data_IF_228500603296
#
_entry.id   IF_228500603296
#
_cell.length_a   1.000
_cell.length_b   1.000
_cell.length_c   1.000
_cell.angle_alpha   90.00
_cell.angle_beta   90.00
_cell.angle_gamma   90.00
#
_symmetry.space_group_name_H-M   'P 1'
#
loop_
_entity.id
_entity.type
_entity.pdbx_description
1 polymer ?
#
# COMPACT_ATOMS: atom_id res chain seq x y z
N UNK A 1 -12.63 -14.33 32.75
CA UNK A 1 -11.31 -13.67 32.09
C UNK A 1 -11.26 -12.46 32.76
N UNK A 2 -10.04 -11.75 33.50
CA UNK A 2 -10.75 -10.32 34.07
C UNK A 2 -10.40 -9.33 33.13
N UNK A 3 -11.52 -8.62 33.06
CA UNK A 3 -11.31 -7.32 32.09
C UNK A 3 -10.24 -6.07 32.25
N UNK A 4 -9.47 -6.36 30.81
CA UNK A 4 -8.42 -4.83 30.73
C UNK A 4 -8.56 -3.79 31.22
N UNK A 5 -8.11 -3.29 32.41
CA UNK A 5 -8.08 -2.12 32.78
C UNK A 5 -8.29 -1.15 31.61
N UNK A 6 -8.62 0.52 31.44
CA UNK A 6 -8.18 1.24 30.74
C UNK A 6 -6.71 1.29 30.40
N UNK A 7 -5.97 1.05 31.74
CA UNK A 7 -4.52 1.74 30.95
C UNK A 7 -3.83 0.24 30.10
N UNK A 8 -3.99 -0.45 30.90
CA UNK A 8 -3.48 -1.67 29.76
C UNK A 8 -4.03 -1.90 28.17
N UNK A 9 -5.17 -1.41 28.05
CA UNK A 9 -5.79 -1.26 26.80
C UNK A 9 -5.35 -0.36 26.06
N UNK A 10 -4.45 0.74 26.70
CA UNK A 10 -4.09 2.04 25.95
C UNK A 10 -2.23 1.60 25.66
N UNK A 11 -1.47 1.13 26.69
CA UNK A 11 -0.58 0.14 26.10
C UNK A 11 -0.70 -0.57 25.37
N UNK A 12 -1.24 -1.73 25.27
CA UNK A 12 -1.25 -2.45 24.32
C UNK A 12 -1.81 -1.77 22.55
N UNK A 13 -2.14 -1.02 22.65
CA UNK A 13 -3.17 -0.10 21.75
C UNK A 13 -1.80 1.00 20.96
N UNK A 14 -0.82 1.39 22.01
CA UNK A 14 0.30 2.38 21.58
C UNK A 14 1.53 1.24 21.23
N UNK A 15 1.68 0.20 21.79
CA UNK A 15 2.39 -0.70 21.20
C UNK A 15 2.58 -1.22 19.58
N UNK A 16 0.91 -1.34 19.53
CA UNK A 16 0.76 -1.72 18.64
C UNK A 16 1.02 -0.90 17.49
N UNK A 17 -0.22 0.38 17.73
CA UNK A 17 0.06 1.51 16.38
C UNK A 17 1.61 1.80 16.40
N UNK A 18 2.50 1.87 17.00
CA UNK A 18 3.59 2.09 16.75
C UNK A 18 4.31 0.74 16.15
N UNK A 19 4.39 -0.56 16.44
CA UNK A 19 4.57 -1.13 14.74
C UNK A 19 3.83 -0.79 13.66
N UNK A 20 2.68 -0.71 13.71
CA UNK A 20 1.49 -0.25 12.51
C UNK A 20 2.45 1.10 11.86
N UNK A 21 2.92 2.26 12.56
CA UNK A 21 3.70 2.77 12.02
C UNK A 21 5.10 2.64 11.58
N UNK A 22 5.83 2.33 12.09
CA UNK A 22 7.19 1.86 11.36
C UNK A 22 7.26 0.93 10.30
N UNK A 23 5.58 0.11 9.71
CA UNK A 23 5.67 -0.77 8.49
C UNK A 23 4.73 0.01 7.87
N UNK A 24 3.83 1.49 8.15
CA UNK A 24 3.47 2.37 7.14
C UNK A 24 4.92 2.97 6.84
N UNK A 25 5.71 3.83 7.65
CA UNK A 25 6.82 4.25 7.13
C UNK A 25 7.96 3.38 5.94
N UNK A 26 8.05 2.01 6.21
CA UNK A 26 8.36 1.35 5.39
C UNK A 26 7.83 1.19 3.72
N UNK A 27 6.09 1.12 3.83
CA UNK A 27 5.39 0.57 2.74
C UNK A 27 5.82 2.30 1.90
N UNK A 28 5.58 3.48 2.83
CA UNK A 28 6.00 4.49 2.22
C UNK A 28 7.21 4.48 1.11
N UNK A 29 8.48 4.33 2.14
CA UNK A 29 9.59 3.96 1.28
C UNK A 29 9.32 3.04 -0.12
N UNK A 30 8.51 2.12 -0.05
CA UNK A 30 8.40 1.36 -1.06
C UNK A 30 7.73 2.12 -2.23
N UNK A 31 6.82 2.41 -1.71
CA UNK A 31 5.82 3.40 -3.03
C UNK A 31 6.72 4.54 -3.73
N UNK A 32 7.37 4.92 -2.94
CA UNK A 32 8.12 6.45 -3.63
C UNK A 32 9.00 5.48 -4.83
N UNK A 33 9.19 4.42 -4.18
CA UNK A 33 10.71 3.69 -5.82
C UNK A 33 9.46 3.03 -6.20
N UNK A 34 8.44 2.80 -6.65
CA UNK A 34 7.48 2.25 -7.22
C UNK A 34 7.18 3.43 -7.80
N UNK A 35 6.79 4.64 -7.93
CA UNK A 35 6.75 6.37 -8.47
C UNK A 35 7.84 6.40 -9.20
N UNK A 36 9.02 6.32 -8.41
CA UNK A 36 10.50 6.62 -9.25
C UNK A 36 10.26 5.48 -10.32
N UNK A 37 10.10 4.21 -10.09
CA UNK A 37 10.48 3.22 -11.31
C UNK A 37 9.40 3.84 -12.67
N UNK A 38 8.46 3.64 -12.36
CA UNK A 38 7.32 4.20 -13.75
C UNK A 38 7.70 5.37 -14.48
N UNK A 39 8.02 6.24 -13.04
CA UNK A 39 9.02 7.77 -14.04
C UNK A 39 9.63 7.91 -15.14
N UNK A 40 11.04 6.26 -14.36
CA UNK A 40 11.68 6.10 -15.63
C UNK A 40 11.52 5.08 -16.58
N UNK A 41 10.33 4.59 -16.41
CA UNK A 41 9.94 3.42 -17.62
C UNK A 41 10.21 2.02 -17.30
N UNK A 42 11.14 2.12 -15.93
CA UNK A 42 11.86 0.72 -15.31
C UNK A 42 9.94 -0.22 -15.06
N UNK A 43 10.45 -1.46 -14.68
CA UNK A 43 9.43 -2.34 -14.28
C UNK A 43 9.69 -2.13 -12.45
N UNK A 44 8.89 -2.31 -11.77
CA UNK A 44 8.39 -1.72 -10.50
C UNK A 44 7.47 -3.54 -9.46
N UNK A 45 7.57 -4.70 -10.25
CA UNK A 45 6.80 -6.06 -9.82
C UNK A 45 7.42 -6.01 -8.62
N UNK A 46 8.74 -6.23 -8.52
CA UNK A 46 9.41 -6.68 -6.96
C UNK A 46 8.94 -5.39 -5.74
N UNK A 47 9.01 -4.31 -6.16
CA UNK A 47 8.60 -3.25 -5.52
C UNK A 47 7.27 -3.30 -4.75
N UNK A 48 6.01 -3.81 -5.55
CA UNK A 48 5.28 -4.11 -5.78
C UNK A 48 4.97 -5.21 -4.94
N UNK A 49 5.23 -6.51 -4.97
CA UNK A 49 4.64 -7.53 -3.94
C UNK A 49 5.77 -7.07 -2.57
N UNK A 50 6.72 -6.32 -2.28
CA UNK A 50 7.00 -5.51 -1.52
C UNK A 50 6.28 -4.91 -0.61
N UNK A 51 5.16 -3.71 -1.27
CA UNK A 51 4.22 -3.21 -1.01
C UNK A 51 3.39 -3.85 -0.68
N UNK A 52 2.81 -5.07 -1.15
CA UNK A 52 1.96 -5.39 -0.76
C UNK A 52 1.99 -6.84 0.35
N UNK A 53 3.63 -7.43 0.43
CA UNK A 53 3.74 -7.59 2.03
C UNK A 53 3.51 -7.34 3.00
N UNK A 54 3.80 -5.74 2.67
CA UNK A 54 3.94 -4.84 4.13
C UNK A 54 2.56 -4.17 4.38
N UNK A 55 1.63 -4.04 3.52
CA UNK A 55 -0.15 -4.16 3.72
C UNK A 55 -0.53 -5.63 4.14
N UNK A 56 0.17 -6.08 3.61
CA UNK A 56 -0.68 -7.27 4.83
C UNK A 56 0.00 -7.55 6.30
N UNK A 57 1.13 -7.50 6.52
CA UNK A 57 1.50 -7.59 7.78
C UNK A 57 0.94 -5.99 8.45
N UNK A 58 0.35 -5.17 7.72
CA UNK A 58 -0.36 -4.14 8.62
C UNK A 58 -1.76 -4.49 9.14
N UNK A 59 -2.51 -5.76 8.34
CA UNK A 59 -3.54 -6.20 8.18
C UNK A 59 -3.71 -6.97 9.42
N UNK A 60 -2.39 -7.81 9.33
CA UNK A 60 -2.02 -8.54 10.57
C UNK A 60 -2.23 -7.89 11.97
N UNK A 61 -1.56 -6.80 12.41
CA UNK A 61 -1.42 -6.09 13.26
C UNK A 61 -2.74 -5.27 13.70
N UNK A 62 -3.98 -5.29 12.35
CA UNK A 62 -5.27 -4.68 12.80
C UNK A 62 -6.39 -5.93 13.37
N UNK A 63 -5.74 -6.88 13.11
CA UNK A 63 -6.65 -8.10 13.39
C UNK A 63 -6.17 -8.55 14.62
N UNK A 64 -5.12 -8.30 15.12
CA UNK A 64 -4.20 -8.68 16.52
C UNK A 64 -5.40 -7.78 17.53
N UNK A 65 -5.03 -6.58 17.07
CA UNK A 65 -5.81 -5.00 17.83
C UNK A 65 -7.40 -4.77 17.72
N UNK A 66 -7.96 -5.66 16.93
CA UNK A 66 -9.12 -5.25 16.67
C UNK A 66 -10.21 -5.24 18.04
N UNK A 67 -9.85 -6.32 18.30
CA UNK A 67 -10.51 -6.51 20.45
C UNK A 67 -10.37 -5.57 21.10
N UNK A 68 -8.65 -5.13 21.76
CA UNK A 68 -8.61 -4.43 22.10
C UNK A 68 -9.16 -2.57 21.64
N UNK A 69 -8.70 -2.50 20.49
CA UNK A 69 -9.50 -1.56 20.12
C UNK A 69 -10.99 -1.26 19.84
N UNK A 70 -11.89 -2.61 19.91
CA UNK A 70 -12.93 -2.38 20.37
C UNK A 70 -13.71 -1.85 21.85
N UNK A 71 -12.70 -2.25 22.79
CA UNK A 71 -12.99 -2.39 24.22
C UNK A 71 -12.89 -0.87 24.32
N UNK A 72 -11.53 -0.44 23.54
CA UNK A 72 -10.98 0.89 24.01
C UNK A 72 -12.42 2.04 23.80
N UNK A 73 -12.87 1.82 22.66
CA UNK A 73 -14.13 2.86 21.79
C UNK A 73 -15.02 2.33 22.74
N UNK A 74 -15.08 1.81 23.21
CA UNK A 74 -16.66 1.17 24.38
C UNK A 74 -16.27 2.05 25.76
N UNK A 75 -15.02 2.16 26.26
CA UNK A 75 -14.58 2.27 27.61
C UNK A 75 -15.45 4.01 27.11
N UNK A 76 -15.27 4.77 26.07
CA UNK A 76 -15.08 5.90 26.15
C UNK A 76 -14.52 6.86 26.42
N UNK A 77 -13.02 6.62 27.01
CA UNK A 77 -12.07 7.28 27.58
C UNK A 77 -11.57 7.62 26.13
N UNK A 78 -10.52 8.94 26.79
CA UNK A 78 -9.92 9.75 25.55
C UNK A 78 -8.68 9.11 25.54
N UNK A 79 -7.61 9.02 24.52
CA UNK A 79 -6.39 8.45 24.51
C UNK A 79 -5.51 9.72 25.01
N UNK A 80 -4.86 9.33 25.61
CA UNK A 80 -3.60 10.03 26.40
C UNK A 80 -2.90 10.70 25.41
N UNK A 81 -1.82 11.31 25.49
CA UNK A 81 -0.73 12.07 24.66
C UNK A 81 -0.22 11.20 23.68
N UNK A 82 0.50 10.14 24.15
CA UNK A 82 1.32 9.44 23.48
C UNK A 82 0.39 8.83 22.30
N UNK A 83 -1.05 8.08 22.66
CA UNK A 83 -1.50 7.61 22.03
C UNK A 83 -2.19 8.41 20.69
N UNK A 84 -2.66 9.63 21.14
CA UNK A 84 -3.04 10.41 20.59
C UNK A 84 -2.53 10.66 19.17
N UNK A 85 -0.64 10.80 19.70
CA UNK A 85 0.33 11.44 18.77
C UNK A 85 0.69 10.48 17.60
N UNK A 86 0.40 8.55 18.36
CA UNK A 86 0.62 7.88 17.38
C UNK A 86 -0.39 8.05 16.25
N UNK A 87 -1.41 7.69 16.52
CA UNK A 87 -2.80 7.72 15.79
C UNK A 87 -2.70 8.76 14.59
N UNK A 88 -2.28 10.12 15.04
CA UNK A 88 -1.74 11.65 14.32
C UNK A 88 -1.27 10.93 13.23
N UNK A 89 -0.08 10.18 13.51
CA UNK A 89 1.01 10.30 12.61
C UNK A 89 0.45 9.23 11.66
N UNK A 90 -0.21 7.90 12.57
CA UNK A 90 -0.49 6.98 11.52
C UNK A 90 -1.63 7.62 10.23
N UNK A 91 -2.85 8.75 10.40
CA UNK A 91 -3.64 8.93 9.59
C UNK A 91 -2.63 9.93 8.71
N UNK A 92 -1.73 10.62 8.83
CA UNK A 92 -0.74 11.21 7.74
C UNK A 92 -0.37 10.25 6.72
N UNK A 93 0.55 9.07 7.69
CA UNK A 93 1.18 8.50 6.93
C UNK A 93 0.17 7.51 5.93
N UNK A 94 -1.33 7.06 6.17
CA UNK A 94 -1.98 6.26 5.25
C UNK A 94 -2.48 7.27 3.98
N UNK A 95 -3.13 9.11 4.95
CA UNK A 95 -3.02 9.61 3.29
C UNK A 95 -1.63 9.81 2.67
N UNK A 96 -0.77 9.98 2.95
CA UNK A 96 0.51 10.04 2.09
C UNK A 96 0.57 9.08 1.59
N UNK A 97 0.53 7.68 2.03
CA UNK A 97 0.41 6.38 0.70
C UNK A 97 -0.35 6.39 0.21
N UNK A 98 -1.90 6.04 0.04
CA UNK A 98 -3.07 6.55 -0.73
C UNK A 98 -2.54 7.47 -2.11
N UNK A 99 -2.12 8.58 -1.62
CA UNK A 99 -1.42 9.79 -2.15
C UNK A 99 -1.08 9.16 -3.59
N UNK A 100 0.32 8.23 -2.94
CA UNK A 100 1.43 7.84 -3.43
C UNK A 100 1.07 6.91 -4.37
N UNK A 101 0.15 5.81 -4.16
CA UNK A 101 -0.32 5.06 -4.41
C UNK A 101 -1.13 5.41 -5.92
N UNK A 102 -2.13 5.93 -5.73
CA UNK A 102 -2.77 6.74 -6.72
C UNK A 102 -2.15 7.29 -7.78
N UNK A 103 -0.99 8.14 -7.45
CA UNK A 103 -0.12 8.53 -8.16
C UNK A 103 0.60 7.25 -9.16
N UNK A 104 1.29 6.07 -8.50
CA UNK A 104 1.31 4.87 -9.34
C UNK A 104 0.57 4.10 -10.19
N UNK A 105 -0.33 3.86 -9.92
CA UNK A 105 -1.70 4.00 -10.64
C UNK A 105 -1.80 4.76 -11.94
N UNK A 106 -2.10 5.96 -11.77
CA UNK A 106 -1.86 7.24 -13.06
C UNK A 106 -0.93 6.62 -14.15
N UNK A 107 0.53 6.95 -13.46
CA UNK A 107 1.59 6.36 -14.49
C UNK A 107 1.44 4.78 -15.07
N UNK A 108 1.07 4.00 -14.15
CA UNK A 108 1.28 2.55 -14.76
C UNK A 108 0.04 2.14 -15.67
N UNK A 109 -1.73 3.43 -15.65
CA UNK A 109 -2.15 3.45 -16.82
C UNK A 109 -1.40 4.33 -17.54
N UNK A 110 -1.15 4.81 -17.56
CA UNK A 110 -0.45 6.20 -18.71
C UNK A 110 0.65 5.09 -19.73
N UNK A 111 1.31 4.41 -19.21
CA UNK A 111 2.32 3.71 -19.68
C UNK A 111 1.53 2.41 -20.54
N UNK A 112 0.48 2.19 -20.01
CA UNK A 112 -0.16 0.87 -20.82
C UNK A 112 -0.47 1.40 -21.76
N UNK A 113 -1.47 2.62 -21.79
CA UNK A 113 -2.38 3.15 -22.77
C UNK A 113 -1.37 3.77 -24.09
N UNK A 114 -0.42 3.85 -23.55
CA UNK A 114 1.02 4.14 -24.80
C UNK A 114 1.23 2.95 -25.44
N UNK A 115 1.32 1.91 -24.79
CA UNK A 115 2.07 0.86 -25.10
C UNK A 115 1.36 0.02 -25.87
N UNK A 116 -0.39 -0.13 -25.59
CA UNK A 116 -1.13 -0.60 -26.85
C UNK A 116 -1.63 -0.56 -27.58
N UNK A 117 -1.11 0.60 -28.60
CA UNK A 117 -1.17 0.64 -29.89
C UNK A 117 0.94 0.59 -30.17
N UNK A 118 1.10 0.54 -29.96
CA UNK A 118 2.71 -0.19 -30.07
C UNK A 118 2.47 -1.41 -30.39
N UNK A 119 2.24 -2.27 -29.58
CA UNK A 119 1.80 -3.64 -29.72
C UNK A 119 1.05 -4.04 -30.61
N UNK A 120 -0.07 -3.42 -30.81
CA UNK A 120 -1.15 -3.46 -31.91
C UNK A 120 -0.82 -3.44 -33.30
N UNK A 121 0.23 -2.44 -33.50
CA UNK A 121 0.73 -2.12 -34.83
C UNK A 121 1.90 -3.52 -35.04
N UNK A 122 2.70 -3.63 -34.46
CA UNK A 122 3.79 -4.68 -34.37
C UNK A 122 3.10 -6.15 -35.09
N UNK A 123 1.97 -6.80 -34.21
CA UNK A 123 0.95 -7.91 -34.08
C UNK A 123 0.63 -7.53 -35.96
N UNK A 124 -0.33 -6.17 -36.41
CA UNK A 124 -0.80 -6.50 -37.74
C UNK A 124 0.36 -6.57 -38.56
N UNK A 125 1.91 -5.96 -38.50
CA UNK A 125 2.88 -6.07 -39.14
C UNK A 125 2.79 -7.28 -39.55
N UNK A 126 3.33 -8.01 -38.52
CA UNK A 126 3.47 -9.85 -38.45
C UNK A 126 2.50 -10.59 -39.36
N UNK A 127 1.39 -10.00 -38.50
CA UNK A 127 0.22 -10.81 -39.53
C UNK A 127 0.20 -10.51 -41.32
N UNK A 128 0.57 -9.18 -41.72
CA UNK A 128 0.82 -9.26 -42.88
C UNK A 128 1.63 -9.83 -43.58
N UNK A 129 3.59 -10.01 -42.97
CA UNK A 129 4.87 -10.76 -43.38
C UNK A 129 3.87 -11.87 -43.09
N UNK A 130 3.24 -12.20 -42.38
CA UNK A 130 2.88 -14.02 -42.64
C UNK A 130 2.06 -14.48 -43.99
N UNK A 131 1.29 -13.40 -44.22
CA UNK A 131 0.48 -13.51 -45.15
C UNK A 131 1.10 -13.85 -46.27
N UNK A 132 1.92 -12.76 -46.87
CA UNK A 132 2.97 -12.63 -47.82
C UNK A 132 3.82 -13.72 -48.18
N UNK A 133 4.17 -14.42 -46.86
CA UNK A 133 4.86 -15.41 -46.88
C UNK A 133 4.15 -16.87 -47.45
N UNK A 134 3.17 -16.85 -47.32
CA UNK A 134 2.12 -17.91 -47.99
C UNK A 134 1.58 -18.07 -49.09
N UNK A 135 1.21 -16.86 -49.77
CA UNK A 135 1.00 -16.64 -51.08
C UNK A 135 1.86 -16.39 -52.35
N UNK A 136 3.45 -16.94 -51.98
CA UNK A 136 4.61 -17.42 -52.34
C UNK A 136 5.02 -18.82 -52.81
#
# INVERSE_FOLDING_TARGET
>A
MAEATAHELELALCEAYEQQRDRYLAAEATSRKIVAAYRAGEDAADELHRLQASLDDIAAINDQVGEARRQWDASGNKPGPRLGETMQQLERLVRQLLEQINEAEQLARAARDRLVPELNQEARTQQMRAAYATDA
#
